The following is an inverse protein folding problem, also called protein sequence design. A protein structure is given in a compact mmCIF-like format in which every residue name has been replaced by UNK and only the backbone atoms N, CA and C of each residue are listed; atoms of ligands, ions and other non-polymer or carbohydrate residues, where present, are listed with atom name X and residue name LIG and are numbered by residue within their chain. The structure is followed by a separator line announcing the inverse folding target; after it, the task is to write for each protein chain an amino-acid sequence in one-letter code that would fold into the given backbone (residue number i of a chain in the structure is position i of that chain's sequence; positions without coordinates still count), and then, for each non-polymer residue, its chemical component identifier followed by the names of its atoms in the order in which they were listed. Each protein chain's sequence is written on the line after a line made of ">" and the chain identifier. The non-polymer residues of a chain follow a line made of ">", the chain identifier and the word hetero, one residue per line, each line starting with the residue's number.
data_IF_390787255652
#
_entry.id   IF_390787255652
#
_cell.length_a   1.000
_cell.length_b   1.000
_cell.length_c   1.000
_cell.angle_alpha   90.00
_cell.angle_beta   90.00
_cell.angle_gamma   90.00
#
_symmetry.space_group_name_H-M   'P 1'
#
loop_
_entity.id
_entity.type
_entity.pdbx_description
1 polymer ?
#
# COMPACT_ATOMS: atom_id res chain seq x y z
N UNK A 1 13.33 -1.04 8.69
CA UNK A 1 12.39 0.02 8.87
C UNK A 1 13.09 0.89 7.91
N UNK A 2 14.20 1.33 8.29
CA UNK A 2 14.90 2.47 7.12
C UNK A 2 15.44 1.96 5.36
N UNK A 3 15.15 0.90 5.52
CA UNK A 3 15.87 0.41 4.34
C UNK A 3 13.92 0.73 3.17
N UNK A 4 12.84 0.57 3.59
CA UNK A 4 11.89 0.99 3.40
C UNK A 4 11.06 2.44 2.97
N UNK A 5 11.49 2.85 4.33
CA UNK A 5 11.43 4.36 3.80
C UNK A 5 12.82 5.13 2.78
N UNK A 6 14.19 4.41 2.36
CA UNK A 6 14.57 4.67 1.53
C UNK A 6 13.82 4.32 0.01
N UNK A 7 13.53 2.96 -0.29
CA UNK A 7 12.84 2.48 -1.08
C UNK A 7 11.40 3.16 -1.80
N UNK A 8 10.70 3.64 -0.70
CA UNK A 8 9.54 4.47 -1.33
C UNK A 8 9.70 5.83 -1.50
N UNK A 9 10.76 6.17 -1.05
CA UNK A 9 11.55 7.62 -0.82
C UNK A 9 12.11 7.78 -2.67
N UNK A 10 12.94 6.62 -3.14
CA UNK A 10 13.37 6.51 -4.43
C UNK A 10 12.31 6.13 -5.94
N UNK A 11 11.76 4.71 -5.18
CA UNK A 11 10.27 5.14 -6.22
C UNK A 11 9.34 6.22 -6.36
N UNK A 12 8.97 7.11 -5.74
CA UNK A 12 8.58 8.16 -5.64
C UNK A 12 9.40 9.19 -6.83
N UNK A 13 10.50 9.51 -6.25
CA UNK A 13 11.73 10.05 -6.97
C UNK A 13 11.86 9.56 -8.48
N UNK A 14 11.66 8.59 -8.86
CA UNK A 14 12.00 7.74 -9.97
C UNK A 14 10.77 8.00 -10.87
N UNK A 15 9.58 7.37 -10.19
CA UNK A 15 8.60 7.47 -11.04
C UNK A 15 7.94 8.83 -11.36
N UNK A 16 8.30 10.09 -10.04
CA UNK A 16 7.65 11.06 -10.03
C UNK A 16 5.77 11.14 -9.42
N UNK A 17 5.18 9.79 -9.24
CA UNK A 17 4.64 9.80 -8.74
C UNK A 17 4.36 9.68 -7.14
N UNK A 18 3.19 10.86 -6.37
CA UNK A 18 3.13 10.18 -4.47
C UNK A 18 2.66 9.03 -4.34
N UNK A 19 1.52 8.71 -4.75
CA UNK A 19 1.09 7.70 -4.99
C UNK A 19 1.90 6.22 -4.86
N UNK A 20 1.64 5.41 -3.41
CA UNK A 20 2.00 3.71 -3.94
C UNK A 20 0.46 2.98 -3.71
N UNK A 21 0.63 1.88 -3.92
CA UNK A 21 -0.13 0.71 -3.39
C UNK A 21 0.58 0.36 -2.65
N UNK A 22 -0.45 -0.58 -1.66
CA UNK A 22 -0.07 -1.49 -0.49
C UNK A 22 -1.05 -2.41 -0.10
N UNK A 23 -0.88 -3.88 -0.20
CA UNK A 23 -1.83 -5.01 0.18
C UNK A 23 -2.41 -4.44 1.75
N UNK A 24 -3.84 -4.33 1.33
CA UNK A 24 -4.52 -5.03 2.57
C UNK A 24 -3.75 -6.40 3.51
N UNK A 25 -3.88 -5.98 5.25
CA UNK A 25 -2.81 -6.76 5.99
C UNK A 25 -1.65 -7.08 5.97
N UNK A 26 -1.08 -6.11 5.15
CA UNK A 26 0.55 -5.93 4.88
C UNK A 26 1.37 -5.15 5.84
N UNK A 27 2.87 -5.78 6.83
CA UNK A 27 3.62 -4.77 7.22
C UNK A 27 5.33 -4.51 6.41
N UNK A 28 5.12 -3.30 6.67
CA UNK A 28 6.54 -2.55 6.50
C UNK A 28 6.78 -2.15 7.15
N UNK A 29 6.66 -1.89 8.58
CA UNK A 29 8.06 -1.30 9.75
C UNK A 29 6.73 -0.03 10.70
N UNK A 30 7.28 0.68 11.46
CA UNK A 30 6.76 1.57 12.36
C UNK A 30 7.24 2.77 12.06
N UNK A 31 8.01 3.28 11.00
CA UNK A 31 8.35 4.46 10.90
C UNK A 31 7.14 5.23 10.21
N UNK A 32 6.84 6.67 10.12
CA UNK A 32 6.19 6.87 9.43
C UNK A 32 5.44 7.00 7.79
N UNK A 33 6.34 7.07 7.03
CA UNK A 33 6.00 6.09 5.72
C UNK A 33 5.89 5.03 5.59
N UNK A 34 6.62 4.04 6.32
CA UNK A 34 6.90 2.90 6.69
C UNK A 34 5.42 2.24 6.96
N UNK A 35 4.93 3.03 8.05
CA UNK A 35 3.83 2.69 9.13
C UNK A 35 1.91 3.35 7.93
N UNK A 36 2.65 4.25 6.90
CA UNK A 36 1.47 4.62 5.88
C UNK A 36 1.37 3.45 4.82
N UNK A 37 1.94 2.63 5.02
CA UNK A 37 1.74 1.25 4.13
C UNK A 37 1.39 0.15 4.52
N UNK A 38 1.62 0.07 6.01
CA UNK A 38 1.10 -0.85 6.79
C UNK A 38 0.07 -1.09 7.16
N UNK A 39 -0.95 -2.37 6.84
CA UNK A 39 -2.28 -2.53 7.08
C UNK A 39 -2.94 -3.04 7.94
N UNK A 40 -1.65 -4.39 8.87
CA UNK A 40 -2.37 -4.99 9.78
C UNK A 40 -3.24 -4.28 10.88
N UNK A 41 -4.63 -5.09 11.25
CA UNK A 41 -5.19 -4.37 12.43
C UNK A 41 -4.69 -3.75 13.35
N UNK A 42 -3.12 -3.99 13.94
CA UNK A 42 -2.51 -3.55 14.91
C UNK A 42 -2.22 -2.18 14.71
N UNK A 43 -1.83 -2.11 13.33
CA UNK A 43 -1.44 -0.88 12.57
C UNK A 43 -1.83 0.07 12.15
N UNK A 44 -3.29 -0.21 12.67
CA UNK A 44 -4.62 0.70 11.86
C UNK A 44 -4.99 1.51 12.95
N UNK A 45 -5.06 1.38 14.25
CA UNK A 45 -4.98 1.85 15.90
C UNK A 45 -4.08 2.90 15.97
N UNK A 46 -2.25 2.49 15.85
CA UNK A 46 -1.49 3.28 15.71
C UNK A 46 -0.90 4.21 14.60
N UNK A 47 -0.91 5.26 14.79
CA UNK A 47 -0.82 6.17 14.33
C UNK A 47 -1.83 7.58 13.70
N UNK A 48 -2.62 8.59 14.71
CA UNK A 48 -3.27 9.66 14.29
C UNK A 48 -2.02 9.93 13.30
N UNK A 49 -1.44 9.84 12.12
CA UNK A 49 -0.87 10.10 11.54
C UNK A 49 -1.81 9.92 9.88
N UNK A 50 -2.14 10.79 8.93
CA UNK A 50 -3.11 10.51 7.86
C UNK A 50 -2.09 9.78 6.88
N UNK A 51 -2.68 8.54 6.63
CA UNK A 51 -2.09 7.76 5.49
C UNK A 51 -2.21 8.11 3.87
N UNK A 52 -1.92 9.73 3.71
CA UNK A 52 -2.25 10.11 2.63
C UNK A 52 -0.52 9.47 0.93
N UNK A 53 -1.66 9.61 -0.04
CA UNK A 53 -0.69 8.74 -0.60
C UNK A 53 -0.73 7.91 -1.02
N UNK A 54 -1.52 6.72 0.13
CA UNK A 54 -1.23 5.26 -0.28
C UNK A 54 -2.65 4.44 -0.91
N UNK A 55 -2.80 3.84 -1.94
CA UNK A 55 -4.32 3.32 -2.50
C UNK A 55 -4.09 1.92 -1.29
N UNK A 56 -5.16 1.19 -0.95
CA UNK A 56 -5.23 -0.20 -0.61
C UNK A 56 -6.20 -1.19 -1.28
N UNK A 57 -5.11 -1.94 -1.79
CA UNK A 57 -5.56 -2.89 -2.61
C UNK A 57 -5.44 -4.68 -2.10
N UNK A 58 -6.28 -5.07 -2.27
CA UNK A 58 -6.48 -6.67 -1.68
C UNK A 58 -5.20 -7.58 -1.93
N UNK A 59 -4.67 -8.33 -1.15
CA UNK A 59 -3.81 -9.32 -1.28
C UNK A 59 -4.51 -10.23 -1.86
N UNK A 60 -4.18 -11.44 -2.32
CA UNK A 60 -4.56 -12.42 -2.56
C UNK A 60 -5.31 -13.69 -1.73
N UNK A 61 -6.25 -13.83 -2.16
CA UNK A 61 -7.12 -14.57 -1.03
C UNK A 61 -8.20 -13.58 -0.24
N UNK A 62 -7.86 -12.26 -0.45
CA UNK A 62 -8.83 -11.43 0.04
C UNK A 62 -9.43 -10.67 -0.83
N UNK A 63 -10.71 -10.66 -0.62
CA UNK A 63 -11.66 -10.48 0.44
C UNK A 63 -11.91 -12.30 0.93
N UNK A 64 -11.69 -13.17 0.01
CA UNK A 64 -11.94 -14.46 -0.38
C UNK A 64 -11.48 -15.16 -1.47
N UNK A 65 -11.12 -16.33 -1.35
CA UNK A 65 -10.39 -17.43 -2.15
C UNK A 65 -10.47 -17.38 -3.55
N UNK A 66 -11.78 -16.60 -3.96
CA UNK A 66 -12.28 -16.79 -5.09
C UNK A 66 -12.17 -15.58 -6.27
N UNK A 67 -11.18 -14.20 -5.10
CA UNK A 67 -11.14 -12.77 -5.64
C UNK A 67 -10.21 -12.65 -6.14
N UNK A 68 -9.74 -12.77 -7.61
CA UNK A 68 -8.61 -12.52 -8.18
C UNK A 68 -8.08 -11.13 -7.87
N UNK A 69 -7.71 -11.18 -6.83
CA UNK A 69 -6.65 -9.85 -6.61
C UNK A 69 -5.47 -9.10 -7.93
N UNK A 70 -5.10 -10.14 -8.84
CA UNK A 70 -4.31 -9.26 -9.95
C UNK A 70 -5.31 -8.67 -11.31
N UNK A 71 -6.24 -9.56 -11.26
CA UNK A 71 -7.24 -9.20 -12.64
C UNK A 71 -8.05 -7.99 -12.36
N UNK A 72 -8.13 -7.47 -10.47
CA UNK A 72 -9.07 -6.20 -10.37
C UNK A 72 -7.78 -5.18 -10.26
N UNK A 73 -6.28 -5.47 -10.13
CA UNK A 73 -5.51 -4.44 -10.27
C UNK A 73 -5.41 -3.80 -11.50
N UNK A 74 -5.28 -4.64 -12.44
CA UNK A 74 -5.19 -4.85 -13.91
C UNK A 74 -6.23 -3.90 -14.26
N UNK A 75 -7.65 -4.41 -14.06
CA UNK A 75 -9.03 -4.04 -14.06
C UNK A 75 -8.33 -2.02 -14.16
N UNK A 76 -8.58 -2.03 -13.05
CA UNK A 76 -8.45 -0.45 -12.25
C UNK A 76 -7.64 0.31 -12.93
N UNK A 77 -6.25 -0.11 -12.91
CA UNK A 77 -5.18 0.64 -13.92
C UNK A 77 -5.27 0.84 -15.61
N UNK A 78 -6.19 -0.52 -15.52
CA UNK A 78 -6.33 0.17 -17.36
C UNK A 78 -7.54 0.72 -17.77
N UNK A 79 -8.55 1.37 -16.64
CA UNK A 79 -9.76 1.64 -16.96
C UNK A 79 -9.79 3.28 -17.09
N UNK A 80 -9.69 4.02 -18.19
CA UNK A 80 -9.63 5.07 -18.74
C UNK A 80 -10.49 6.19 -17.78
N UNK A 81 -11.59 5.76 -17.16
CA UNK A 81 -12.17 6.44 -16.33
C UNK A 81 -13.89 6.34 -16.97
#
# INVERSE_FOLDING_TARGET
>A
TNANEAALALARKYTGRSSVMAFTNAFHGMSLGSLAVSGSASTRELGGVARHDVIRVPYDGYPSQAFDSASYIDHVLSDPG
#
